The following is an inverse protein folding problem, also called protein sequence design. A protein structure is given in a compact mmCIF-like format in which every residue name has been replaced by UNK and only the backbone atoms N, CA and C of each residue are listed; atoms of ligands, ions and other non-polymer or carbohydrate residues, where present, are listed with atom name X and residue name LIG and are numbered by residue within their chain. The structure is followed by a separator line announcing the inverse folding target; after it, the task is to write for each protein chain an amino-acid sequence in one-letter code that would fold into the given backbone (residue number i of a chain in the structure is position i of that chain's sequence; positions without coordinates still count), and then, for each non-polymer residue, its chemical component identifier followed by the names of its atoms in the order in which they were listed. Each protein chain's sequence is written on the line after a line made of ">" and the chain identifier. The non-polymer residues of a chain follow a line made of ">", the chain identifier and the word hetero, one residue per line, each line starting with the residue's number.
data_IF_135726382085
#
_entry.id   IF_135726382085
#
_cell.length_a   1.000
_cell.length_b   1.000
_cell.length_c   1.000
_cell.angle_alpha   90.00
_cell.angle_beta   90.00
_cell.angle_gamma   90.00
#
_symmetry.space_group_name_H-M   'P 1'
#
loop_
_entity.id
_entity.type
_entity.pdbx_description
1 polymer ?
#
# COMPACT_ATOMS: atom_id res chain seq x y z
N UNK A 1 9.87 37.06 26.68
CA UNK A 1 10.97 36.61 25.79
C UNK A 1 11.07 35.27 25.55
N UNK A 2 10.65 34.37 26.68
CA UNK A 2 10.75 32.99 26.62
C UNK A 2 9.63 32.17 25.32
N UNK A 3 8.35 32.75 25.05
CA UNK A 3 7.39 31.63 24.37
C UNK A 3 7.60 31.82 23.28
N UNK A 4 8.56 32.86 22.18
CA UNK A 4 8.62 32.30 20.89
C UNK A 4 9.89 31.51 20.74
N UNK A 5 10.90 31.04 21.55
CA UNK A 5 11.90 30.39 21.54
C UNK A 5 11.01 28.59 21.19
N UNK A 6 10.11 28.40 22.00
CA UNK A 6 9.72 27.26 22.06
C UNK A 6 8.58 27.17 20.79
N UNK A 7 7.88 28.06 20.35
CA UNK A 7 7.15 28.26 19.15
C UNK A 7 8.25 27.63 18.06
N UNK A 8 9.30 28.37 17.42
CA UNK A 8 10.36 28.28 16.91
C UNK A 8 11.01 26.81 16.84
N UNK A 9 10.94 25.69 18.03
CA UNK A 9 11.28 25.03 17.98
C UNK A 9 10.61 23.47 17.61
N UNK A 10 9.34 23.97 18.05
CA UNK A 10 7.84 23.27 17.33
C UNK A 10 7.84 23.34 15.73
N UNK A 11 8.27 24.11 15.72
CA UNK A 11 8.29 24.37 14.17
C UNK A 11 8.74 23.77 13.16
N UNK A 12 10.24 24.07 13.76
CA UNK A 12 11.54 23.08 13.32
C UNK A 12 11.24 21.78 13.29
N UNK A 13 11.04 21.42 14.51
CA UNK A 13 10.64 19.69 14.65
C UNK A 13 9.33 19.43 13.64
N UNK A 14 8.47 19.88 13.46
CA UNK A 14 7.73 19.64 12.83
C UNK A 14 7.60 19.48 11.30
N UNK A 15 8.80 20.67 10.68
CA UNK A 15 9.70 20.67 9.68
C UNK A 15 10.38 19.38 8.92
N UNK A 16 11.13 19.01 10.22
CA UNK A 16 12.00 17.97 9.97
C UNK A 16 11.18 16.87 10.24
N UNK A 17 9.93 16.67 10.95
CA UNK A 17 9.14 15.28 10.51
C UNK A 17 8.65 15.38 9.27
N UNK A 18 7.89 16.09 8.89
CA UNK A 18 7.26 16.36 7.74
C UNK A 18 8.27 16.00 6.29
N UNK A 19 9.67 16.48 6.55
CA UNK A 19 10.99 16.02 5.44
C UNK A 19 10.95 14.98 5.71
N UNK A 20 10.98 13.97 6.57
CA UNK A 20 11.47 12.86 7.01
C UNK A 20 10.48 11.93 6.10
N UNK A 21 9.33 12.33 6.64
CA UNK A 21 8.03 11.45 6.38
C UNK A 21 8.47 11.40 5.08
N UNK A 22 8.38 12.37 4.52
CA UNK A 22 8.36 12.83 2.53
C UNK A 22 9.46 11.76 1.87
N UNK A 23 10.27 11.63 2.57
CA UNK A 23 11.86 10.90 2.00
C UNK A 23 11.46 9.23 2.39
N UNK A 24 10.87 9.03 3.51
CA UNK A 24 10.45 7.58 3.77
C UNK A 24 9.03 7.30 2.76
N UNK A 25 8.30 7.86 2.44
CA UNK A 25 7.20 7.68 1.47
C UNK A 25 7.81 7.53 -0.20
N UNK A 26 9.03 8.19 -0.15
CA UNK A 26 9.81 8.51 -1.65
C UNK A 26 10.34 7.33 -1.60
N UNK A 27 11.25 6.82 -0.71
CA UNK A 27 11.77 5.55 -0.41
C UNK A 27 11.22 4.44 -0.61
N UNK A 28 9.68 4.30 -0.08
CA UNK A 28 9.21 3.07 0.05
C UNK A 28 8.46 2.70 -1.38
N UNK A 29 8.27 4.15 -1.92
CA UNK A 29 7.49 4.19 -3.51
C UNK A 29 8.45 3.62 -4.69
N UNK A 30 9.92 4.10 -4.54
CA UNK A 30 10.71 3.58 -5.37
C UNK A 30 11.49 2.22 -4.92
N UNK A 31 11.10 1.55 -3.88
CA UNK A 31 11.16 0.01 -3.84
C UNK A 31 10.23 -0.64 -4.55
N UNK A 32 8.87 0.00 -3.73
CA UNK A 32 7.58 -0.84 -4.87
C UNK A 32 7.67 -1.26 -6.48
N UNK A 33 8.00 0.08 -6.68
CA UNK A 33 8.00 0.18 -7.98
C UNK A 33 9.11 -0.49 -8.67
N UNK A 34 10.50 -0.12 -8.45
CA UNK A 34 12.07 -0.84 -9.13
C UNK A 34 12.36 -2.29 -8.65
N UNK A 35 12.11 -2.78 -7.35
CA UNK A 35 12.61 -3.98 -6.95
C UNK A 35 11.42 -4.74 -7.12
N UNK A 36 12.17 -5.53 -6.97
CA UNK A 36 11.60 -7.49 -7.88
C UNK A 36 11.23 -7.78 -6.39
N UNK A 37 11.32 -7.38 -5.61
CA UNK A 37 10.47 -8.17 -4.04
C UNK A 37 10.01 -6.94 -3.08
N UNK A 38 8.97 -7.41 -2.14
CA UNK A 38 8.67 -6.07 -1.20
C UNK A 38 8.73 -6.72 0.04
N UNK A 39 8.94 -5.88 0.97
CA UNK A 39 9.36 -6.10 2.48
C UNK A 39 7.95 -6.37 2.90
N UNK A 40 7.71 -7.81 3.56
CA UNK A 40 6.77 -8.22 4.04
C UNK A 40 6.35 -7.77 5.53
N UNK A 41 7.22 -7.00 6.21
CA UNK A 41 7.07 -5.95 7.21
C UNK A 41 5.65 -4.85 7.04
N UNK A 42 6.32 -4.06 5.84
CA UNK A 42 5.48 -3.20 4.94
C UNK A 42 4.08 -3.90 4.66
N UNK A 43 3.75 -5.33 4.55
CA UNK A 43 2.99 -6.11 3.76
C UNK A 43 1.73 -6.74 4.53
N UNK A 44 0.95 -6.43 4.81
CA UNK A 44 -0.13 -6.73 5.77
C UNK A 44 -0.85 -8.04 5.27
N UNK A 45 -0.76 -9.63 5.85
CA UNK A 45 -1.03 -10.74 4.77
C UNK A 45 -2.78 -10.57 5.00
N UNK A 46 -3.10 -10.93 3.89
CA UNK A 46 -4.58 -10.97 3.32
C UNK A 46 -4.85 -12.25 2.92
N UNK A 47 -6.24 -12.77 3.53
CA UNK A 47 -6.65 -13.78 2.64
C UNK A 47 -8.06 -13.77 2.06
N UNK A 48 -8.16 -13.41 0.70
CA UNK A 48 -8.95 -12.65 -0.15
C UNK A 48 -10.26 -14.35 0.41
N UNK A 49 -11.46 -13.44 0.03
CA UNK A 49 -12.73 -14.47 0.21
C UNK A 49 -12.58 -14.60 -1.52
N UNK A 50 -14.17 -15.49 -2.02
CA UNK A 50 -14.60 -15.04 -3.21
C UNK A 50 -15.57 -14.34 -3.68
N UNK A 51 -16.58 -14.08 -2.88
CA UNK A 51 -17.01 -12.71 -3.11
C UNK A 51 -16.86 -11.42 -3.15
N UNK A 52 -15.01 -10.98 -2.33
CA UNK A 52 -14.25 -10.38 -2.33
C UNK A 52 -13.78 -10.38 -4.37
N UNK A 53 -13.12 -11.61 -4.65
CA UNK A 53 -12.66 -11.66 -5.67
C UNK A 53 -13.89 -11.90 -7.12
N UNK A 54 -15.11 -12.21 -6.74
CA UNK A 54 -15.87 -12.12 -7.98
C UNK A 54 -17.17 -10.71 -7.83
N UNK A 55 -16.87 -9.91 -6.66
CA UNK A 55 -17.76 -8.81 -6.73
C UNK A 55 -17.79 -7.99 -7.40
N UNK A 56 -18.73 -7.11 -7.58
CA UNK A 56 -18.95 -6.16 -8.77
C UNK A 56 -17.47 -4.48 -8.15
N UNK A 57 -16.67 -4.81 -7.02
CA UNK A 57 -15.87 -4.00 -7.48
C UNK A 57 -14.89 -4.73 -6.94
N UNK A 58 -14.82 -6.40 -6.92
CA UNK A 58 -13.69 -7.01 -6.96
C UNK A 58 -12.22 -6.69 -5.77
N UNK A 59 -11.16 -6.94 -5.77
CA UNK A 59 -10.20 -6.96 -4.80
C UNK A 59 -10.33 -5.26 -4.62
N UNK A 60 -10.90 -4.22 -5.34
CA UNK A 60 -10.57 -3.16 -5.01
C UNK A 60 -11.61 -2.57 -3.96
N UNK A 61 -12.67 -3.19 -3.17
CA UNK A 61 -13.57 -3.12 -2.29
C UNK A 61 -12.20 -2.77 -1.00
N UNK A 62 -11.26 -3.57 -0.75
CA UNK A 62 -10.49 -3.81 -0.05
C UNK A 62 -9.68 -2.02 0.42
N UNK A 63 -9.73 -1.16 -0.90
CA UNK A 63 -8.98 0.10 -0.85
C UNK A 63 -10.04 1.17 -0.79
N UNK A 64 -11.47 1.28 -0.06
CA UNK A 64 -12.39 1.46 0.75
C UNK A 64 -12.03 3.28 -0.53
N UNK A 65 -12.88 2.84 -2.11
CA UNK A 65 -13.26 3.58 -2.72
C UNK A 65 -11.77 4.28 -3.84
N UNK A 66 -10.39 4.42 -2.76
CA UNK A 66 -8.87 3.98 -3.64
C UNK A 66 -8.80 3.59 -4.93
N UNK A 67 -7.89 3.78 -5.86
CA UNK A 67 -7.08 2.75 -6.74
C UNK A 67 -6.69 1.67 -5.82
N UNK A 68 -6.94 0.64 -6.69
CA UNK A 68 -5.94 -1.00 -6.72
C UNK A 68 -5.10 -1.47 -7.47
N UNK A 69 -4.34 -1.73 -6.87
CA UNK A 69 -3.14 -1.90 -7.73
C UNK A 69 -2.58 -3.85 -7.55
N UNK A 70 -2.45 -4.46 -8.12
CA UNK A 70 -2.25 -5.94 -7.95
C UNK A 70 -0.58 -5.57 -8.96
N UNK A 71 0.39 -6.66 -7.98
CA UNK A 71 1.30 -6.48 -8.44
C UNK A 71 2.57 -8.05 -8.27
N UNK A 72 2.74 -8.80 -8.90
CA UNK A 72 3.57 -9.32 -8.99
C UNK A 72 4.97 -9.52 -8.42
N UNK A 73 5.31 -9.81 -7.59
CA UNK A 73 6.60 -9.84 -6.86
C UNK A 73 7.49 -11.19 -6.62
N UNK A 74 9.02 -11.40 -6.96
CA UNK A 74 9.54 -12.96 -6.83
C UNK A 74 9.62 -13.00 -5.16
N UNK A 75 8.78 -12.51 -3.88
CA UNK A 75 8.53 -12.76 -2.84
C UNK A 75 6.57 -13.05 -2.70
N UNK A 76 6.11 -12.82 -3.40
CA UNK A 76 4.69 -12.98 -3.45
C UNK A 76 3.87 -12.31 -4.39
N UNK A 77 2.41 -12.13 -4.59
CA UNK A 77 1.56 -11.64 -4.68
C UNK A 77 1.30 -10.31 -3.99
N UNK A 78 0.75 -9.04 -4.12
CA UNK A 78 0.41 -7.95 -3.21
C UNK A 78 -0.67 -7.28 -4.48
N UNK A 79 -1.38 -6.75 -3.43
CA UNK A 79 -2.60 -5.58 -3.70
C UNK A 79 -1.82 -4.47 -2.84
N UNK A 80 -1.94 -3.54 -3.97
CA UNK A 80 -1.80 -1.60 -3.37
C UNK A 80 -2.97 -0.92 -3.26
N UNK A 81 -3.30 -0.30 -2.41
CA UNK A 81 -4.25 0.69 -2.08
C UNK A 81 -4.17 2.29 -2.35
N UNK A 82 -4.48 2.86 -3.15
CA UNK A 82 -3.76 4.28 -3.46
C UNK A 82 -3.52 4.62 -5.12
N UNK A 83 -3.17 5.84 -5.06
CA UNK A 83 -2.80 6.33 -6.19
C UNK A 83 -1.25 6.46 -6.12
N UNK A 84 -0.47 6.16 -7.66
CA UNK A 84 0.63 5.82 -7.56
C UNK A 84 1.69 6.78 -6.99
N UNK A 85 1.52 7.93 -6.62
CA UNK A 85 2.31 8.71 -5.85
C UNK A 85 1.78 9.00 -4.34
N UNK A 86 0.57 8.21 -3.94
CA UNK A 86 0.29 8.63 -2.55
C UNK A 86 0.88 7.44 -1.50
N UNK A 87 1.26 7.79 -0.28
CA UNK A 87 0.88 6.53 0.34
C UNK A 87 -0.38 5.49 0.51
N UNK A 88 0.16 4.69 0.80
CA UNK A 88 -1.34 3.68 0.51
C UNK A 88 -1.07 1.93 1.31
N UNK A 89 -1.96 1.60 1.34
CA UNK A 89 -2.03 0.12 2.47
C UNK A 89 -1.35 -0.80 1.70
N UNK A 90 -1.16 -1.49 1.72
CA UNK A 90 -0.45 -2.82 1.14
C UNK A 90 -0.62 -4.19 2.04
N UNK A 91 -1.19 -4.80 0.96
CA UNK A 91 -1.79 -6.30 1.50
C UNK A 91 -0.92 -7.85 0.76
N UNK A 92 -0.83 -8.18 1.34
CA UNK A 92 -0.30 -9.62 0.46
C UNK A 92 -0.85 -10.90 0.90
N UNK A 93 -1.13 -11.03 -0.52
CA UNK A 93 -2.61 -12.21 -0.83
C UNK A 93 -1.94 -13.80 -0.40
N UNK A 94 -2.38 -13.99 0.63
CA UNK A 94 -1.92 -15.73 1.19
C UNK A 94 -2.55 -16.65 0.15
N UNK A 95 -3.58 -16.58 -0.33
CA UNK A 95 -4.55 -17.70 -1.20
C UNK A 95 -4.56 -17.13 -2.45
N UNK A 96 -3.07 -16.71 -3.77
CA UNK A 96 -3.08 -15.89 -4.41
C UNK A 96 -4.19 -17.13 -5.80
N UNK A 97 -3.46 -18.57 -5.71
CA UNK A 97 -3.61 -19.17 -6.70
C UNK A 97 -5.11 -18.96 -6.92
N UNK A 98 -6.05 -19.92 -5.47
CA UNK A 98 -7.34 -19.72 -5.63
C UNK A 98 -7.96 -18.45 -5.68
N UNK A 99 -7.48 -17.09 -5.74
CA UNK A 99 -7.97 -15.88 -5.77
C UNK A 99 -7.99 -15.45 -7.56
N UNK A 100 -7.13 -15.87 -7.91
CA UNK A 100 -6.92 -15.84 -9.48
C UNK A 100 -8.04 -16.86 -9.95
N UNK A 101 -7.90 -18.09 -9.69
CA UNK A 101 -9.16 -18.88 -10.22
C UNK A 101 -10.71 -18.30 -9.89
N UNK A 102 -10.91 -17.65 -8.83
CA UNK A 102 -12.33 -16.94 -8.62
C UNK A 102 -12.36 -16.00 -9.77
N UNK A 103 -11.37 -15.19 -9.76
CA UNK A 103 -11.26 -13.53 -10.70
C UNK A 103 -11.47 -14.45 -12.00
N UNK A 104 -10.99 -15.35 -12.50
CA UNK A 104 -10.82 -15.54 -14.09
C UNK A 104 -12.39 -17.03 -14.40
N UNK A 105 -12.89 -16.98 -13.44
CA UNK A 105 -13.93 -18.20 -13.71
C UNK A 105 -15.40 -17.71 -14.26
N UNK A 106 -15.55 -16.54 -14.73
CA UNK A 106 -16.91 -16.19 -14.80
C UNK A 106 -16.45 -15.46 -16.40
N UNK A 107 -15.11 -15.58 -16.73
CA UNK A 107 -14.13 -15.22 -18.16
C UNK A 107 -14.66 -15.88 -19.38
N UNK A 108 -15.44 -17.33 -18.80
CA UNK A 108 -14.80 -18.29 -20.00
C UNK A 108 -16.41 -18.25 -20.47
#
# INVERSE_FOLDING_TARGET
>A
MSANKGVFSLIKAAWLAFLVWGMLTTVERLYWVNADSYSMILASPLTISEATATGPTSYAALCNGEGATLADKSNGHFIRCGSTWAPGSTFRIENYEQFVEWMWRDVK
#
